data_IF_663714665740
#
_entry.id   IF_663714665740
#
_cell.length_a   1.000
_cell.length_b   1.000
_cell.length_c   1.000
_cell.angle_alpha   90.00
_cell.angle_beta   90.00
_cell.angle_gamma   90.00
#
_symmetry.space_group_name_H-M   'P 1'
#
loop_
_entity.id
_entity.type
_entity.pdbx_description
1 polymer ?
#
# COMPACT_ATOMS: atom_id res chain seq x y z
N UNK A 1 64.98 -56.92 -60.63
CA UNK A 1 63.82 -56.87 -61.38
C UNK A 1 62.58 -56.70 -60.60
N UNK A 2 62.56 -55.34 -60.41
CA UNK A 2 61.51 -54.93 -59.14
C UNK A 2 59.68 -54.76 -60.21
N UNK A 3 59.42 -55.51 -59.31
CA UNK A 3 57.51 -55.29 -59.98
C UNK A 3 56.92 -53.64 -59.15
N UNK A 4 57.10 -53.12 -60.48
CA UNK A 4 56.16 -51.86 -59.96
C UNK A 4 54.40 -52.12 -59.44
N UNK A 5 54.21 -52.32 -58.31
CA UNK A 5 52.92 -52.50 -58.02
C UNK A 5 52.40 -51.04 -58.01
N UNK A 6 51.80 -50.80 -59.45
CA UNK A 6 50.60 -49.47 -59.83
C UNK A 6 49.42 -49.66 -58.32
N UNK A 7 49.61 -48.52 -57.62
CA UNK A 7 48.93 -48.53 -56.37
C UNK A 7 47.16 -47.69 -57.62
N UNK A 8 46.89 -48.11 -58.10
CA UNK A 8 45.43 -47.26 -58.63
C UNK A 8 44.76 -46.71 -57.57
N UNK A 9 44.64 -45.12 -57.31
CA UNK A 9 44.26 -44.53 -57.08
C UNK A 9 42.24 -44.88 -57.37
N UNK A 10 41.54 -45.09 -56.52
CA UNK A 10 40.17 -45.06 -56.53
C UNK A 10 39.48 -44.09 -57.79
N UNK A 11 39.04 -44.02 -58.71
CA UNK A 11 38.25 -43.14 -60.01
C UNK A 11 36.55 -42.83 -59.08
N UNK A 12 36.75 -42.48 -58.16
CA UNK A 12 35.35 -41.46 -57.65
C UNK A 12 35.05 -41.25 -58.52
N UNK A 13 33.46 -41.64 -59.07
CA UNK A 13 32.78 -41.32 -59.85
C UNK A 13 32.46 -39.58 -59.66
N UNK A 14 32.28 -38.92 -61.09
CA UNK A 14 32.01 -37.10 -60.75
C UNK A 14 30.68 -37.05 -60.53
N UNK A 15 29.67 -38.27 -61.01
CA UNK A 15 28.24 -37.73 -60.75
C UNK A 15 28.14 -38.06 -59.38
N UNK A 16 28.58 -39.40 -58.45
CA UNK A 16 28.77 -39.66 -56.94
C UNK A 16 28.75 -38.76 -55.98
N UNK A 17 30.07 -37.96 -56.33
CA UNK A 17 30.07 -36.81 -55.69
C UNK A 17 29.37 -35.55 -55.74
N UNK A 18 29.11 -35.73 -56.98
CA UNK A 18 27.56 -34.52 -57.24
C UNK A 18 26.01 -34.60 -56.61
N UNK A 19 25.77 -36.04 -56.70
CA UNK A 19 24.80 -36.54 -55.90
C UNK A 19 24.83 -36.31 -54.70
N UNK A 20 25.95 -36.26 -53.74
CA UNK A 20 26.64 -36.54 -52.08
C UNK A 20 25.92 -34.88 -52.14
N UNK A 21 26.95 -34.14 -52.95
CA UNK A 21 27.11 -32.64 -52.46
C UNK A 21 25.34 -31.97 -52.64
N UNK A 22 24.35 -32.49 -53.22
CA UNK A 22 23.15 -32.24 -53.48
C UNK A 22 22.62 -32.64 -52.47
N UNK A 23 22.41 -33.85 -51.92
CA UNK A 23 22.03 -34.48 -50.96
C UNK A 23 22.76 -33.45 -49.31
N UNK A 24 23.40 -33.56 -49.30
CA UNK A 24 24.07 -32.47 -48.04
C UNK A 24 23.53 -30.72 -48.05
N UNK A 25 23.65 -30.75 -49.50
CA UNK A 25 23.11 -28.96 -49.70
C UNK A 25 21.07 -29.27 -49.37
N UNK A 26 20.62 -30.07 -49.80
CA UNK A 26 19.08 -30.26 -49.59
C UNK A 26 18.86 -30.36 -47.85
N UNK A 27 19.74 -31.14 -46.99
CA UNK A 27 19.99 -31.47 -45.21
C UNK A 27 20.14 -30.56 -44.83
N UNK A 28 21.36 -29.28 -45.17
CA UNK A 28 21.69 -28.33 -44.98
C UNK A 28 20.66 -27.05 -44.85
N UNK A 29 20.09 -27.03 -45.71
CA UNK A 29 19.12 -25.71 -46.26
C UNK A 29 17.71 -26.40 -44.99
N UNK A 30 17.33 -27.89 -44.88
CA UNK A 30 16.35 -28.00 -44.14
C UNK A 30 16.66 -27.96 -42.79
N UNK A 31 17.91 -27.80 -42.19
CA UNK A 31 18.32 -27.86 -40.95
C UNK A 31 18.54 -26.17 -40.67
N UNK A 32 18.45 -25.33 -41.73
CA UNK A 32 18.74 -23.99 -41.74
C UNK A 32 16.90 -23.51 -41.31
N UNK A 33 16.52 -24.31 -41.70
CA UNK A 33 15.09 -23.96 -41.94
C UNK A 33 14.59 -23.94 -40.48
N UNK A 34 14.72 -25.57 -40.21
CA UNK A 34 14.71 -25.58 -38.38
C UNK A 34 15.11 -25.17 -37.44
N UNK A 35 16.51 -24.21 -38.15
CA UNK A 35 17.35 -23.19 -36.85
C UNK A 35 16.26 -21.92 -36.88
N UNK A 36 16.39 -21.67 -38.12
CA UNK A 36 15.02 -20.37 -37.91
C UNK A 36 14.06 -19.97 -37.82
N UNK A 37 13.09 -21.65 -37.37
CA UNK A 37 12.18 -21.39 -37.18
C UNK A 37 12.50 -21.54 -35.54
N UNK A 38 13.12 -21.86 -34.81
CA UNK A 38 13.51 -21.93 -33.34
C UNK A 38 13.89 -20.20 -32.83
N UNK A 39 14.83 -19.64 -33.48
CA UNK A 39 15.20 -18.59 -33.86
C UNK A 39 13.70 -17.54 -33.70
N UNK A 40 13.13 -17.37 -34.55
CA UNK A 40 11.97 -16.39 -34.36
C UNK A 40 11.24 -17.27 -33.10
N UNK A 41 10.87 -18.57 -32.66
CA UNK A 41 10.13 -18.84 -31.83
C UNK A 41 11.29 -18.32 -30.16
N UNK A 42 11.94 -18.32 -30.26
CA UNK A 42 13.18 -17.66 -28.98
C UNK A 42 12.51 -15.86 -29.00
N UNK A 43 12.68 -15.37 -30.60
CA UNK A 43 12.79 -14.40 -30.60
C UNK A 43 11.36 -13.30 -30.02
N UNK A 44 10.24 -14.11 -30.25
CA UNK A 44 8.70 -14.03 -29.72
C UNK A 44 8.87 -14.13 -28.22
N UNK A 45 9.54 -15.33 -27.36
CA UNK A 45 9.50 -15.36 -26.23
C UNK A 45 10.59 -14.31 -25.73
N UNK A 46 11.45 -14.05 -25.97
CA UNK A 46 11.97 -12.58 -25.12
C UNK A 46 11.24 -11.82 -25.55
N UNK A 47 10.60 -11.30 -26.65
CA UNK A 47 9.57 -10.08 -26.93
C UNK A 47 8.39 -10.25 -25.57
N UNK A 48 7.64 -11.33 -25.46
CA UNK A 48 6.83 -11.68 -24.37
C UNK A 48 7.30 -11.40 -23.13
N UNK A 49 8.93 -12.13 -22.53
CA UNK A 49 9.09 -11.80 -21.31
C UNK A 49 9.37 -10.07 -20.80
N UNK A 50 10.20 -9.50 -21.83
CA UNK A 50 10.51 -7.90 -21.76
C UNK A 50 9.17 -7.39 -21.38
N UNK A 51 8.01 -7.61 -22.35
CA UNK A 51 6.75 -7.26 -22.29
C UNK A 51 6.29 -7.47 -20.94
N UNK A 52 6.25 -8.65 -20.41
CA UNK A 52 5.78 -8.80 -18.78
C UNK A 52 6.67 -8.28 -17.74
N UNK A 53 7.94 -7.88 -17.91
CA UNK A 53 9.21 -7.34 -17.27
C UNK A 53 8.78 -5.85 -16.89
N UNK A 54 8.57 -5.08 -17.97
CA UNK A 54 8.07 -3.82 -18.55
C UNK A 54 6.40 -3.75 -17.30
N UNK A 55 5.56 -4.64 -17.55
CA UNK A 55 4.38 -4.37 -17.14
C UNK A 55 4.43 -4.63 -15.27
N UNK A 56 5.59 -5.88 -14.94
CA UNK A 56 6.05 -5.92 -13.59
C UNK A 56 6.33 -4.57 -12.96
N UNK A 57 7.09 -4.06 -14.07
CA UNK A 57 8.01 -2.77 -12.97
C UNK A 57 6.88 -1.88 -13.28
N UNK A 58 6.40 -1.53 -13.98
CA UNK A 58 4.61 -0.49 -13.65
C UNK A 58 4.01 -0.63 -12.24
N UNK A 59 4.18 -1.86 -12.53
CA UNK A 59 3.19 -2.49 -11.18
C UNK A 59 3.89 -1.86 -9.70
N UNK A 60 5.60 -2.31 -9.91
CA UNK A 60 6.05 -1.89 -8.70
C UNK A 60 6.24 -0.43 -8.41
N UNK A 61 6.36 0.22 -9.51
CA UNK A 61 5.99 1.59 -9.58
C UNK A 61 4.58 2.52 -8.30
N UNK A 62 3.93 1.98 -9.10
CA UNK A 62 2.30 2.60 -8.71
C UNK A 62 2.81 1.62 -6.94
N UNK A 63 2.72 0.35 -7.10
CA UNK A 63 2.73 -0.20 -5.33
C UNK A 63 3.91 0.64 -4.51
N UNK A 64 5.01 0.85 -4.82
CA UNK A 64 6.28 2.07 -4.11
C UNK A 64 5.24 3.30 -3.81
N UNK A 65 4.44 3.99 -4.74
CA UNK A 65 3.85 5.28 -4.46
C UNK A 65 2.94 5.38 -3.89
N UNK A 66 2.24 4.17 -4.04
CA UNK A 66 0.39 3.77 -2.78
C UNK A 66 1.38 3.48 -1.39
N UNK A 67 2.57 3.08 -1.40
CA UNK A 67 3.15 3.00 0.12
C UNK A 67 3.80 3.42 0.73
N UNK A 68 4.57 4.61 -0.32
CA UNK A 68 5.47 6.02 0.05
C UNK A 68 3.94 6.79 0.54
N UNK A 69 3.05 7.26 -0.34
CA UNK A 69 1.48 8.02 0.29
C UNK A 69 1.34 7.49 1.43
N UNK A 70 0.78 6.24 2.15
CA UNK A 70 0.31 5.72 2.89
C UNK A 70 1.63 5.85 4.06
N UNK A 71 2.63 5.55 4.01
CA UNK A 71 3.78 6.03 5.07
C UNK A 71 3.83 7.71 5.53
N UNK A 72 3.79 8.45 4.12
CA UNK A 72 3.39 10.14 4.74
C UNK A 72 1.95 10.76 5.44
N UNK A 73 1.01 9.66 4.78
CA UNK A 73 -0.06 10.24 5.85
C UNK A 73 -0.64 9.32 6.98
N UNK A 74 -0.08 8.25 6.95
CA UNK A 74 -0.44 7.77 8.44
C UNK A 74 0.71 7.47 8.97
N UNK A 75 2.26 7.60 8.62
CA UNK A 75 2.87 7.44 9.04
C UNK A 75 3.88 6.02 9.09
N UNK A 76 4.76 5.70 10.22
CA UNK A 76 5.49 4.37 9.39
C UNK A 76 6.12 4.35 10.91
N UNK A 77 6.55 2.77 10.80
CA UNK A 77 7.52 2.28 11.64
C UNK A 77 9.04 2.22 11.17
N UNK A 78 9.94 3.16 11.98
CA UNK A 78 10.90 2.89 11.45
C UNK A 78 11.83 2.40 12.62
N UNK A 79 13.19 1.37 12.24
CA UNK A 79 14.08 0.53 12.84
C UNK A 79 15.12 1.59 13.38
N UNK A 80 15.19 1.73 14.08
CA UNK A 80 16.25 2.83 15.18
C UNK A 80 17.28 1.56 15.83
N UNK A 81 18.68 1.54 15.87
CA UNK A 81 19.06 1.02 16.62
C UNK A 81 19.94 2.30 17.48
N UNK A 82 19.88 2.13 18.78
CA UNK A 82 20.16 2.60 19.64
C UNK A 82 21.58 2.18 20.57
N UNK A 83 22.37 2.27 20.73
CA UNK A 83 23.71 1.73 20.77
C UNK A 83 23.79 -0.49 20.77
N UNK A 84 23.18 -1.26 21.31
CA UNK A 84 23.36 -3.20 20.99
C UNK A 84 22.08 -3.12 21.25
N UNK A 85 20.52 -2.56 21.04
CA UNK A 85 19.71 -2.32 20.93
C UNK A 85 19.09 -2.21 19.73
N UNK A 86 18.08 -2.86 19.52
CA UNK A 86 16.94 -2.54 18.12
C UNK A 86 15.95 -2.12 18.54
N UNK A 87 15.52 -1.23 18.78
CA UNK A 87 13.51 -0.25 18.28
C UNK A 87 13.26 0.07 17.44
N UNK A 88 11.84 -0.37 16.95
CA UNK A 88 10.85 0.17 16.38
C UNK A 88 10.29 1.69 16.87
N UNK A 89 10.52 2.71 16.10
CA UNK A 89 10.21 3.61 16.68
C UNK A 89 8.55 3.99 15.51
N UNK A 90 7.80 4.49 16.21
CA UNK A 90 6.55 5.07 15.59
C UNK A 90 6.85 6.54 14.89
N UNK A 91 6.47 6.85 13.82
CA UNK A 91 6.55 8.36 13.04
C UNK A 91 5.18 8.61 12.73
N UNK A 92 4.70 9.60 13.19
CA UNK A 92 3.67 10.25 13.03
C UNK A 92 3.63 10.95 11.34
N UNK A 93 2.32 10.09 10.83
CA UNK A 93 1.86 10.88 9.55
C UNK A 93 0.86 11.77 9.74
N UNK A 94 1.11 13.16 8.74
CA UNK A 94 -0.06 13.88 8.46
C UNK A 94 -0.94 14.10 9.38
N UNK A 95 -1.89 12.84 8.83
CA UNK A 95 -3.03 12.52 9.34
C UNK A 95 -2.95 12.17 10.76
N UNK A 96 -1.97 12.03 11.27
CA UNK A 96 -1.78 11.81 12.87
C UNK A 96 -1.73 13.33 13.10
N UNK A 97 -0.78 14.30 12.80
CA UNK A 97 -0.58 15.20 13.48
C UNK A 97 -2.09 16.16 13.00
N UNK A 98 -3.03 16.72 12.20
CA UNK A 98 -4.30 16.88 11.80
C UNK A 98 -4.85 16.36 13.03
N UNK A 99 -5.10 15.07 13.14
CA UNK A 99 -6.08 14.89 14.72
C UNK A 99 -5.70 15.04 15.64
N UNK A 100 -4.13 15.10 16.15
CA UNK A 100 -4.18 15.80 17.28
C UNK A 100 -4.47 17.32 16.98
N UNK A 101 -3.93 18.60 16.14
CA UNK A 101 -4.58 19.88 15.98
C UNK A 101 -5.99 19.84 16.57
N UNK A 102 -7.26 18.92 15.81
CA UNK A 102 -8.43 19.07 16.03
C UNK A 102 -8.65 18.35 17.32
N UNK A 103 -8.01 17.36 18.30
CA UNK A 103 -8.27 16.82 19.53
C UNK A 103 -7.95 17.86 20.47
N UNK A 104 -6.82 18.80 20.45
CA UNK A 104 -6.38 19.89 21.15
C UNK A 104 -7.86 20.66 21.05
N UNK A 105 -8.61 21.52 19.70
CA UNK A 105 -9.52 22.68 19.81
C UNK A 105 -10.74 21.74 20.14
N UNK A 106 -10.94 20.49 20.12
CA UNK A 106 -12.39 20.11 20.71
C UNK A 106 -11.90 20.05 22.17
N UNK A 107 -10.68 19.79 23.16
CA UNK A 107 -10.66 20.27 24.40
C UNK A 107 -10.50 21.51 24.78
N UNK A 108 -10.32 22.31 24.25
CA UNK A 108 -10.48 23.78 24.53
C UNK A 108 -11.98 24.33 24.22
N UNK A 109 -13.15 23.82 23.19
CA UNK A 109 -14.36 23.81 23.15
C UNK A 109 -14.65 23.34 24.28
N UNK A 110 -14.51 22.05 24.78
CA UNK A 110 -15.11 21.35 25.97
C UNK A 110 -15.05 22.13 27.32
N UNK A 111 -14.06 23.08 27.67
CA UNK A 111 -13.52 23.49 28.49
C UNK A 111 -14.34 25.07 28.70
N UNK A 112 -14.57 25.92 27.25
CA UNK A 112 -15.41 26.80 27.36
C UNK A 112 -16.73 26.59 27.41
N UNK A 113 -16.95 25.38 27.15
CA UNK A 113 -18.57 25.08 27.53
C UNK A 113 -18.50 24.38 28.67
N UNK A 114 -17.37 24.21 29.81
CA UNK A 114 -17.59 23.96 31.14
C UNK A 114 -17.43 25.40 31.85
N UNK A 115 -17.29 25.90 31.33
CA UNK A 115 -17.40 27.30 32.12
C UNK A 115 -18.62 28.19 31.73
N UNK A 116 -19.21 28.29 30.88
CA UNK A 116 -20.13 28.38 30.09
C UNK A 116 -21.50 28.03 31.22
N UNK A 117 -21.12 26.47 30.99
CA UNK A 117 -22.32 26.18 32.08
C UNK A 117 -22.08 26.54 34.06
N UNK A 118 -20.53 26.20 34.11
CA UNK A 118 -20.42 26.65 35.56
C UNK A 118 -20.69 28.40 35.59
N UNK A 119 -20.63 29.82 34.59
CA UNK A 119 -21.48 30.95 35.00
C UNK A 119 -22.83 30.90 34.89
N UNK A 120 -23.52 30.04 34.09
CA UNK A 120 -25.26 29.64 33.98
C UNK A 120 -25.82 29.14 34.96
N UNK A 121 -25.01 28.26 35.64
CA UNK A 121 -25.00 27.80 37.88
C UNK A 121 -24.70 28.89 38.23
N UNK A 122 -23.98 30.02 38.29
CA UNK A 122 -23.80 31.24 39.42
C UNK A 122 -25.10 31.90 38.64
N UNK A 123 -25.49 32.58 37.80
CA UNK A 123 -26.51 33.17 37.16
C UNK A 123 -27.84 32.68 37.62
N UNK A 124 -28.05 31.86 37.61
CA UNK A 124 -29.36 30.66 38.10
C UNK A 124 -29.75 30.54 39.43
N UNK A 125 -28.02 30.69 40.58
CA UNK A 125 -28.18 30.69 41.74
C UNK A 125 -28.46 32.60 42.06
N UNK A 126 -27.87 33.41 41.43
CA UNK A 126 -28.26 34.67 41.65
C UNK A 126 -29.74 35.15 41.75
N UNK A 127 -30.35 34.84 40.54
CA UNK A 127 -31.48 34.77 39.81
C UNK A 127 -32.55 34.35 41.03
N UNK A 128 -32.31 33.13 41.72
CA UNK A 128 -32.79 32.51 42.56
C UNK A 128 -32.90 33.16 43.91
N UNK A 129 -31.85 33.65 44.01
CA UNK A 129 -31.80 35.10 45.62
C UNK A 129 -32.70 36.40 45.39
N UNK A 130 -33.23 36.66 43.85
CA UNK A 130 -34.05 38.16 43.77
C UNK A 130 -35.30 37.12 43.95
N UNK A 131 -35.57 37.15 45.27
CA UNK A 131 -36.97 36.87 45.93
C UNK A 131 -37.34 38.63 46.21
N UNK A 132 -38.02 38.76 45.74
CA UNK A 132 -39.41 40.30 45.05
C UNK A 132 -39.23 40.70 46.66
N UNK A 133 -38.64 41.85 46.41
CA UNK A 133 -39.08 43.38 47.64
C UNK A 133 -40.66 42.94 47.75
N UNK A 134 -41.59 42.82 46.93
CA UNK A 134 -43.20 42.72 46.66
C UNK A 134 -43.72 41.27 47.11
N UNK A 135 -43.25 40.40 47.63
CA UNK A 135 -43.40 39.69 48.40
C UNK A 135 -44.75 38.62 47.98
N UNK A 136 -44.50 38.59 46.55
CA UNK A 136 -45.22 37.65 45.60
C UNK A 136 -44.38 36.06 44.97
N UNK A 137 -45.13 35.32 45.93
CA UNK A 137 -44.41 34.31 45.33
C UNK A 137 -45.28 33.26 44.80
N UNK A 138 -44.47 33.03 43.13
CA UNK A 138 -45.14 32.38 41.89
C UNK A 138 -45.42 31.04 42.60
N UNK A 139 -46.22 30.68 42.22
CA UNK A 139 -46.44 28.86 42.50
C UNK A 139 -45.34 28.28 41.55
N UNK A 140 -45.20 27.21 42.44
CA UNK A 140 -44.57 25.71 41.79
C UNK A 140 -44.67 25.27 40.36
N UNK A 141 -44.34 25.77 39.62
CA UNK A 141 -44.24 24.68 38.00
C UNK A 141 -43.01 23.66 38.27
N UNK A 142 -43.04 22.56 38.36
CA UNK A 142 -42.27 21.97 38.08
C UNK A 142 -41.83 22.02 36.32
N UNK A 143 -41.04 23.01 36.09
CA UNK A 143 -40.29 22.76 34.83
C UNK A 143 -39.72 21.37 34.76
N UNK A 144 -40.39 20.22 34.60
CA UNK A 144 -39.89 18.71 33.81
C UNK A 144 -38.85 19.42 32.48
N UNK A 145 -37.64 19.66 32.98
CA UNK A 145 -36.87 19.47 32.11
C UNK A 145 -36.38 17.95 31.83
N UNK A 146 -37.33 17.53 30.63
CA UNK A 146 -37.12 16.56 30.11
C UNK A 146 -35.68 15.53 30.75
N UNK A 147 -35.97 14.83 31.43
CA UNK A 147 -34.41 14.19 31.51
C UNK A 147 -33.63 13.58 30.28
N UNK A 148 -32.51 14.13 30.01
CA UNK A 148 -31.92 14.33 28.41
C UNK A 148 -30.87 12.55 28.88
N UNK A 149 -31.73 11.50 28.22
CA UNK A 149 -31.01 10.14 28.27
C UNK A 149 -29.60 10.17 28.68
N UNK A 150 -29.27 9.69 29.57
CA UNK A 150 -28.39 9.82 30.30
C UNK A 150 -27.75 8.21 29.24
N UNK A 151 -28.48 7.77 28.46
CA UNK A 151 -27.95 6.15 27.81
C UNK A 151 -26.61 6.08 27.35
N UNK A 152 -26.12 8.01 27.00
CA UNK A 152 -25.09 7.62 26.13
C UNK A 152 -23.46 8.07 27.21
N UNK A 153 -23.94 8.16 28.29
CA UNK A 153 -22.45 7.71 29.65
C UNK A 153 -22.15 6.76 29.84
N UNK A 154 -23.18 5.91 29.72
CA UNK A 154 -23.12 4.17 30.32
C UNK A 154 -22.06 3.45 28.82
N UNK A 155 -22.09 4.14 27.49
CA UNK A 155 -21.68 3.19 26.52
C UNK A 155 -19.64 4.03 27.24
N UNK A 156 -19.85 4.84 27.13
CA UNK A 156 -18.41 5.82 27.48
C UNK A 156 -17.40 4.86 28.34
N UNK A 157 -18.36 4.45 29.61
CA UNK A 157 -17.89 3.83 30.66
C UNK A 157 -17.33 2.06 30.06
N UNK A 158 -18.16 1.66 29.22
CA UNK A 158 -18.40 0.45 29.14
C UNK A 158 -16.52 -0.02 27.93
N UNK A 159 -16.35 1.10 27.64
CA UNK A 159 -15.04 0.97 26.27
C UNK A 159 -13.92 0.70 27.30
N UNK A 160 -13.91 1.89 28.33
CA UNK A 160 -12.86 1.95 29.57
C UNK A 160 -12.84 0.41 29.96
N UNK A 161 -13.45 -0.39 30.57
CA UNK A 161 -13.32 -1.95 31.01
C UNK A 161 -12.59 -3.03 29.88
N UNK A 162 -12.86 -2.68 28.49
CA UNK A 162 -11.62 -3.66 27.53
C UNK A 162 -10.66 -3.50 27.04
N UNK A 163 -9.76 -2.32 27.77
CA UNK A 163 -8.24 -2.06 27.42
C UNK A 163 -7.63 -2.46 28.98
#
# INVERSE_FOLDING_TARGET
MAAQTDVEEPLVDRDEILQREKAENINMESEKRTLTSQLEGYQAQIISLLSNQSRLDAKKSCVRKEKKNNEDQLGCFKPMRHRDQFTLEFIDGDAFKKLEVKQKALAEEQEQWKEALAQLKKLKKSTAKIKDQDGFTKPNSPTELGEVDLQGQEDLLQLKRIT
#
